data_IF_064341973428
#
_entry.id   IF_064341973428
#
_cell.length_a   1.000
_cell.length_b   1.000
_cell.length_c   1.000
_cell.angle_alpha   90.00
_cell.angle_beta   90.00
_cell.angle_gamma   90.00
#
_symmetry.space_group_name_H-M   'P 1'
#
loop_
_entity.id
_entity.type
_entity.pdbx_description
1 polymer ?
#
# COMPACT_ATOMS: atom_id res chain seq x y z
N UNK A 1 -1.27 33.43 8.50
CA UNK A 1 -2.40 32.32 8.68
C UNK A 1 -1.88 31.86 7.27
N UNK A 2 -0.97 30.59 7.34
CA UNK A 2 -0.53 29.96 5.81
C UNK A 2 -1.75 29.63 5.20
N UNK A 3 -2.28 29.48 3.38
CA UNK A 3 -3.23 29.33 3.33
C UNK A 3 -3.25 27.89 2.82
N UNK A 4 -4.03 27.12 3.12
CA UNK A 4 -4.33 25.91 3.47
C UNK A 4 -5.52 25.52 1.76
N UNK A 5 -5.17 26.25 1.00
CA UNK A 5 -6.31 25.69 -0.68
C UNK A 5 -5.77 25.13 -1.51
N UNK A 6 -5.00 23.71 -1.40
CA UNK A 6 -4.14 22.97 -1.93
C UNK A 6 -5.03 21.97 -2.68
N UNK A 7 -6.26 22.13 -1.78
CA UNK A 7 -7.34 20.99 -2.59
C UNK A 7 -6.92 19.58 -2.71
N UNK A 8 -7.28 18.90 -3.36
CA UNK A 8 -7.10 17.57 -3.92
C UNK A 8 -5.66 17.13 -4.34
N UNK A 9 -4.62 18.64 -4.68
CA UNK A 9 -3.20 18.38 -4.91
C UNK A 9 -2.44 18.38 -3.70
N UNK A 10 -3.25 19.31 -2.50
CA UNK A 10 -2.50 19.42 -1.64
C UNK A 10 -2.46 17.38 -0.44
N UNK A 11 -3.24 17.00 -1.13
CA UNK A 11 -3.20 15.16 -0.58
C UNK A 11 -1.88 14.76 -1.58
N UNK A 12 -1.48 14.86 -2.84
CA UNK A 12 -0.07 14.77 -3.41
C UNK A 12 1.10 15.30 -3.56
N UNK A 13 0.48 16.35 -2.66
CA UNK A 13 1.83 17.39 -2.34
C UNK A 13 2.40 17.15 -1.39
N UNK A 14 3.85 17.18 -0.72
CA UNK A 14 4.04 16.30 0.16
C UNK A 14 4.36 17.63 1.16
N UNK A 15 4.95 18.84 0.61
CA UNK A 15 5.75 20.22 0.90
C UNK A 15 6.49 19.78 2.26
N UNK A 16 5.73 20.55 3.59
CA UNK A 16 5.79 20.26 4.78
C UNK A 16 6.31 19.41 5.65
N UNK A 17 4.98 18.81 4.92
CA UNK A 17 4.58 17.21 5.50
C UNK A 17 5.61 15.63 5.45
N UNK A 18 6.66 16.00 4.47
CA UNK A 18 7.53 15.14 4.10
C UNK A 18 7.11 13.63 3.32
N UNK A 19 8.03 12.81 3.85
CA UNK A 19 7.37 11.13 3.28
C UNK A 19 6.37 10.25 4.08
N UNK A 20 5.85 11.26 5.36
CA UNK A 20 4.54 10.40 5.81
C UNK A 20 3.08 11.05 4.88
N UNK A 21 2.97 11.98 4.09
CA UNK A 21 1.98 12.36 3.52
C UNK A 21 2.41 11.26 2.07
N UNK A 22 2.85 10.88 1.34
CA UNK A 22 3.32 10.15 0.13
C UNK A 22 2.80 8.67 0.55
N UNK A 23 3.34 8.20 1.82
CA UNK A 23 2.65 7.04 2.32
C UNK A 23 1.04 7.16 2.87
N UNK A 24 0.56 7.99 3.11
CA UNK A 24 -1.02 8.40 3.54
C UNK A 24 -1.45 8.01 2.26
N UNK A 25 -1.13 9.25 1.03
CA UNK A 25 -1.74 8.62 -0.23
C UNK A 25 -1.61 7.83 -0.89
N UNK A 26 -1.02 7.06 -1.17
CA UNK A 26 -0.17 5.46 -1.49
C UNK A 26 -1.15 4.85 -0.84
N UNK A 27 -1.12 4.76 0.72
CA UNK A 27 -2.34 3.73 1.59
C UNK A 27 -3.65 3.47 1.06
N UNK A 28 -4.17 4.89 0.51
CA UNK A 28 -5.07 4.59 0.04
C UNK A 28 -5.51 4.68 -1.37
N UNK A 29 -4.58 4.66 -2.52
CA UNK A 29 -4.51 4.72 -3.36
C UNK A 29 -4.42 3.19 -3.72
N UNK A 30 -3.63 2.20 -2.75
CA UNK A 30 -3.14 1.08 -3.10
C UNK A 30 -4.54 -0.32 -2.22
N UNK A 31 -5.27 0.75 -1.64
CA UNK A 31 -6.52 -0.30 -0.73
C UNK A 31 -7.53 -0.06 -1.50
N UNK A 32 -7.75 1.21 -2.27
CA UNK A 32 -9.12 1.27 -3.83
C UNK A 32 -8.68 0.41 -4.52
N UNK A 33 -7.04 0.53 -5.11
CA UNK A 33 -6.67 -0.78 -6.10
C UNK A 33 -7.19 -2.08 -5.73
N UNK A 34 -6.53 -2.76 -4.68
CA UNK A 34 -7.11 -3.60 -4.35
C UNK A 34 -8.13 -4.38 -4.31
N UNK A 35 -9.24 -3.04 -4.01
CA UNK A 35 -10.74 -3.54 -3.48
C UNK A 35 -11.34 -4.12 -5.15
N UNK A 36 -10.67 -3.04 -6.40
CA UNK A 36 -10.74 -3.49 -7.65
C UNK A 36 -10.62 -4.54 -8.01
N UNK A 37 -9.40 -4.99 -7.65
CA UNK A 37 -8.63 -6.40 -7.58
C UNK A 37 -9.39 -7.42 -6.98
N UNK A 38 -9.98 -7.43 -5.72
CA UNK A 38 -10.62 -8.25 -5.37
C UNK A 38 -12.18 -8.68 -6.14
N UNK A 39 -12.94 -7.83 -6.36
CA UNK A 39 -14.34 -7.87 -7.47
C UNK A 39 -13.64 -8.87 -8.53
N UNK A 40 -12.41 -8.16 -9.42
CA UNK A 40 -12.03 -9.25 -10.33
C UNK A 40 -11.45 -10.21 -10.46
N UNK A 41 -11.09 -10.45 -9.07
CA UNK A 41 -10.48 -12.11 -8.49
C UNK A 41 -11.68 -12.96 -8.21
N UNK A 42 -12.73 -12.61 -7.78
CA UNK A 42 -13.83 -13.04 -7.26
C UNK A 42 -14.48 -13.50 -8.69
N UNK A 43 -14.37 -12.96 -9.70
CA UNK A 43 -14.76 -13.20 -10.97
C UNK A 43 -14.07 -14.18 -11.79
N UNK A 44 -13.00 -13.78 -11.66
CA UNK A 44 -11.81 -15.12 -12.57
C UNK A 44 -12.05 -16.50 -11.80
N UNK A 45 -12.24 -16.39 -9.87
CA UNK A 45 -11.93 -17.60 -9.51
C UNK A 45 -13.38 -18.13 -10.06
N UNK A 46 -14.38 -17.42 -9.94
CA UNK A 46 -15.72 -18.14 -10.17
C UNK A 46 -15.88 -18.74 -11.75
N UNK A 47 -15.24 -19.14 -12.48
CA UNK A 47 -14.98 -19.50 -13.56
C UNK A 47 -14.42 -21.16 -13.21
N UNK A 48 -13.72 -21.50 -11.69
CA UNK A 48 -13.86 -22.56 -11.01
C UNK A 48 -15.13 -23.62 -11.47
N UNK A 49 -16.17 -22.88 -11.28
CA UNK A 49 -17.41 -23.62 -11.01
C UNK A 49 -17.96 -24.66 -12.10
N UNK A 50 -17.02 -23.66 -13.35
CA UNK A 50 -17.55 -24.25 -14.66
C UNK A 50 -16.85 -25.65 -15.11
N UNK A 51 -16.09 -26.32 -14.39
CA UNK A 51 -15.06 -27.10 -14.73
C UNK A 51 -13.82 -26.29 -15.18
N UNK A 52 -13.12 -27.80 -15.73
CA UNK A 52 -11.98 -27.87 -16.50
C UNK A 52 -11.82 -27.05 -17.82
N UNK A 53 -12.59 -26.99 -18.33
CA UNK A 53 -12.71 -26.35 -19.95
C UNK A 53 -13.02 -24.88 -19.37
N UNK A 54 -13.92 -24.03 -18.48
CA UNK A 54 -14.33 -22.94 -18.06
C UNK A 54 -12.98 -22.26 -18.07
N UNK A 55 -12.15 -22.85 -16.90
CA UNK A 55 -11.12 -22.65 -15.84
C UNK A 55 -9.91 -22.44 -17.32
N UNK A 56 -9.79 -23.20 -17.84
CA UNK A 56 -8.45 -23.57 -19.37
C UNK A 56 -8.66 -22.36 -20.05
N UNK A 57 -10.39 -22.01 -20.36
CA UNK A 57 -9.65 -20.95 -21.43
C UNK A 57 -10.27 -19.69 -20.56
N UNK A 58 -10.34 -19.21 -19.65
CA UNK A 58 -10.05 -17.89 -18.64
C UNK A 58 -8.70 -17.75 -18.15
N UNK A 59 -7.92 -19.28 -17.80
CA UNK A 59 -6.72 -19.02 -17.40
C UNK A 59 -5.49 -18.60 -18.98
N UNK A 60 -6.04 -19.04 -20.13
CA UNK A 60 -5.31 -18.59 -21.47
C UNK A 60 -5.96 -16.92 -21.63
N UNK A 61 -7.05 -15.95 -20.65
CA UNK A 61 -7.02 -14.91 -20.79
C UNK A 61 -6.04 -14.07 -20.33
N UNK A 62 -5.99 -14.76 -18.64
CA UNK A 62 -5.32 -13.75 -17.93
C UNK A 62 -4.16 -13.91 -18.55
N UNK A 63 -3.14 -14.76 -18.83
CA UNK A 63 -1.93 -15.58 -19.16
C UNK A 63 -1.56 -14.52 -20.37
N UNK A 64 -1.43 -13.24 -20.35
CA UNK A 64 -0.77 -12.08 -21.34
C UNK A 64 -0.06 -11.19 -20.34
N UNK A 65 0.67 -10.79 -20.94
CA UNK A 65 1.45 -9.30 -20.75
C UNK A 65 0.98 -7.86 -19.71
N UNK A 66 -0.51 -8.10 -20.07
CA UNK A 66 -0.96 -7.02 -19.91
C UNK A 66 -1.79 -7.27 -18.23
N UNK A 67 -2.05 -8.81 -18.03
CA UNK A 67 -2.38 -9.22 -16.64
C UNK A 67 -1.27 -9.43 -15.92
N UNK A 68 -0.42 -9.94 -16.29
CA UNK A 68 0.94 -9.62 -16.03
C UNK A 68 1.43 -8.67 -15.28
N UNK A 69 1.57 -7.64 -15.94
CA UNK A 69 1.88 -6.34 -15.28
C UNK A 69 0.84 -5.68 -14.09
N UNK A 70 -0.69 -6.07 -14.52
CA UNK A 70 -1.58 -6.00 -13.18
C UNK A 70 -1.67 -6.81 -12.35
N UNK A 71 -0.45 -8.09 -12.32
CA UNK A 71 -0.63 -9.14 -11.02
C UNK A 71 0.73 -8.51 -10.43
N UNK A 72 2.06 -7.73 -10.89
CA UNK A 72 2.91 -7.33 -10.95
C UNK A 72 2.30 -5.86 -9.46
N UNK A 73 1.89 -5.06 -9.98
CA UNK A 73 1.19 -4.10 -9.93
C UNK A 73 0.13 -4.36 -8.26
N UNK A 74 -0.43 -5.38 -8.04
CA UNK A 74 -1.39 -5.81 -6.87
C UNK A 74 -0.60 -6.24 -5.99
N UNK A 75 0.24 -6.99 -5.94
CA UNK A 75 2.01 -7.84 -5.66
C UNK A 75 2.25 -6.20 -4.72
N UNK A 76 2.88 -5.43 -5.79
CA UNK A 76 3.31 -3.78 -5.50
C UNK A 76 2.19 -3.36 -3.72
N UNK A 77 1.21 -3.63 -4.74
CA UNK A 77 -0.15 -2.64 -3.50
C UNK A 77 -0.69 -3.35 -2.81
N UNK A 78 -0.22 -4.97 -2.69
CA UNK A 78 -0.79 -5.92 -0.99
C UNK A 78 0.03 -5.51 -0.06
N UNK A 79 1.46 -5.94 -0.73
CA UNK A 79 2.78 -5.71 0.11
C UNK A 79 2.85 -4.43 1.19
N UNK A 80 2.88 -3.47 -0.20
CA UNK A 80 2.59 -2.15 0.60
C UNK A 80 1.61 -1.71 1.53
N UNK A 81 0.75 -1.54 0.90
CA UNK A 81 -1.10 -1.80 1.69
C UNK A 81 -0.53 -2.99 3.15
N UNK A 82 -0.79 -3.64 3.24
CA UNK A 82 -0.28 -4.49 4.47
C UNK A 82 0.66 -4.44 5.36
N UNK A 83 1.85 -3.78 5.49
CA UNK A 83 2.73 -3.67 5.75
C UNK A 83 2.76 -1.72 5.79
N UNK A 84 2.39 -0.93 5.29
CA UNK A 84 2.09 0.71 5.66
C UNK A 84 0.70 0.08 6.71
N UNK A 85 -0.22 -1.03 6.59
CA UNK A 85 -1.26 -1.17 7.37
C UNK A 85 -1.42 -1.19 8.66
N UNK A 86 0.07 -2.27 8.98
CA UNK A 86 0.50 -3.38 9.81
C UNK A 86 1.20 -1.48 11.11
N UNK A 87 1.82 -1.03 10.37
CA UNK A 87 2.33 0.54 10.78
C UNK A 87 1.38 1.37 11.30
N UNK A 88 0.54 1.41 10.89
CA UNK A 88 -0.65 2.55 11.54
C UNK A 88 -1.50 1.87 12.82
N UNK A 89 -1.66 0.65 12.43
CA UNK A 89 -2.45 -0.23 13.56
C UNK A 89 -1.49 -0.10 14.65
N UNK A 90 -0.61 -0.40 14.43
CA UNK A 90 0.45 -0.47 15.99
C UNK A 90 0.60 1.13 16.19
N UNK A 91 0.87 2.35 15.46
CA UNK A 91 1.04 3.56 15.67
C UNK A 91 -0.53 4.23 16.12
N UNK A 92 -1.61 3.74 16.19
CA UNK A 92 -2.98 3.48 16.77
C UNK A 92 -3.67 2.97 17.93
N UNK A 93 -2.65 1.91 18.58
CA UNK A 93 -2.58 1.31 19.87
C UNK A 93 -1.66 1.94 20.72
N UNK A 94 -0.69 2.87 20.62
CA UNK A 94 -0.17 3.26 21.03
C UNK A 94 1.01 3.08 21.09
N UNK A 95 1.86 2.11 20.25
CA UNK A 95 3.22 1.32 20.05
C UNK A 95 4.22 2.26 19.16
N UNK A 96 5.48 2.03 19.52
CA UNK A 96 5.97 3.11 18.84
C UNK A 96 6.26 5.16 19.12
N UNK A 97 5.08 5.38 19.41
CA UNK A 97 4.87 6.91 19.62
C UNK A 97 5.48 7.25 20.71
N UNK A 98 5.78 8.61 20.84
CA UNK A 98 5.70 9.54 22.24
C UNK A 98 4.72 9.27 22.58
N UNK A 99 5.33 9.63 24.49
CA UNK A 99 4.66 10.29 25.21
C UNK A 99 3.74 11.71 24.85
N UNK A 100 2.28 11.77 25.03
CA UNK A 100 1.65 12.98 25.22
C UNK A 100 2.25 13.99 25.49
N UNK A 101 2.66 15.27 24.90
CA UNK A 101 2.95 16.58 25.46
C UNK A 101 2.33 17.70 25.15
N UNK A 102 2.40 18.71 25.81
CA UNK A 102 1.82 19.96 25.88
C UNK A 102 2.48 20.61 24.36
N UNK A 103 1.68 20.93 23.65
CA UNK A 103 2.02 21.44 22.19
C UNK A 103 2.63 22.85 22.05
N UNK A 104 3.17 23.24 23.47
CA UNK A 104 4.19 24.51 23.73
C UNK A 104 5.64 24.90 22.92
N UNK A 105 5.80 26.21 21.96
CA UNK A 105 6.69 26.66 21.21
C UNK A 105 8.00 26.46 22.42
N UNK A 106 8.92 25.42 21.93
CA UNK A 106 9.15 24.94 20.28
C UNK A 106 8.35 23.60 20.46
N UNK A 107 7.32 23.58 19.28
CA UNK A 107 6.32 22.90 19.05
C UNK A 107 7.74 21.29 18.99
N UNK A 108 6.85 20.03 19.95
CA UNK A 108 7.57 18.68 19.51
C UNK A 108 6.59 17.74 18.95
N UNK A 109 6.81 17.03 18.48
CA UNK A 109 6.00 15.91 17.72
C UNK A 109 6.20 14.43 18.25
N UNK A 110 5.44 14.58 18.99
CA UNK A 110 5.28 12.71 19.44
C UNK A 110 5.29 11.26 18.65
N UNK A 111 4.65 11.94 17.17
CA UNK A 111 4.27 11.14 16.41
C UNK A 111 5.65 10.67 15.26
N UNK A 112 6.40 11.57 15.52
CA UNK A 112 7.42 10.69 14.75
C UNK A 112 8.63 10.38 15.20
N UNK A 113 8.20 9.98 16.51
CA UNK A 113 9.13 9.24 16.99
C UNK A 113 9.00 7.27 16.59
N UNK A 114 7.83 7.55 15.60
CA UNK A 114 7.38 5.69 15.37
C UNK A 114 8.38 5.42 13.56
N UNK A 115 9.52 6.87 13.37
CA UNK A 115 9.98 7.06 12.18
C UNK A 115 10.86 5.73 12.09
N UNK A 116 11.39 4.93 12.36
CA UNK A 116 12.66 3.84 12.85
C UNK A 116 11.28 2.92 12.39
N UNK A 117 10.25 2.26 12.70
CA UNK A 117 9.11 1.17 12.57
C UNK A 117 8.80 1.61 10.98
N UNK A 118 8.24 2.85 10.29
CA UNK A 118 8.20 3.58 9.31
C UNK A 118 9.32 3.52 8.75
N UNK A 119 10.69 2.95 8.84
CA UNK A 119 11.54 2.88 7.25
C UNK A 119 11.75 1.71 7.30
N UNK A 120 12.17 0.74 8.76
CA UNK A 120 12.09 -1.22 8.99
C UNK A 120 10.94 -1.73 8.16
N UNK A 121 9.66 -0.92 8.05
CA UNK A 121 8.90 -1.53 7.57
C UNK A 121 8.69 -1.22 5.41
N UNK A 122 8.89 -0.20 5.34
CA UNK A 122 9.05 -0.19 4.14
C UNK A 122 10.63 -0.59 3.39
N UNK A 123 11.78 -0.87 4.20
CA UNK A 123 12.28 -1.70 3.81
C UNK A 123 12.21 -3.07 3.51
N UNK A 124 11.58 -3.37 4.56
CA UNK A 124 11.03 -5.30 4.33
C UNK A 124 9.97 -5.27 3.50
N UNK A 125 9.37 -3.98 3.02
CA UNK A 125 8.30 -3.67 1.93
C UNK A 125 8.64 -3.59 0.60
N UNK A 126 9.89 -2.67 0.48
CA UNK A 126 10.62 -2.99 -0.95
C UNK A 126 11.20 -4.65 -1.18
N UNK A 127 12.00 -5.24 -0.15
CA UNK A 127 12.70 -6.56 -0.01
C UNK A 127 11.77 -7.68 -0.51
N UNK A 128 10.03 -7.33 -0.03
CA UNK A 128 9.12 -8.49 -0.35
C UNK A 128 8.68 -8.45 -1.76
N UNK A 129 8.74 -6.90 -2.00
CA UNK A 129 8.53 -6.68 -3.42
C UNK A 129 9.65 -7.28 -4.79
N UNK A 130 10.71 -7.11 -4.39
CA UNK A 130 11.77 -7.76 -5.00
C UNK A 130 11.74 -9.04 -5.03
N UNK A 131 11.50 -9.94 -4.14
CA UNK A 131 11.33 -11.25 -4.31
C UNK A 131 10.23 -11.81 -4.93
N UNK A 132 9.09 -10.73 -4.68
CA UNK A 132 7.97 -11.39 -5.78
C UNK A 132 8.41 -11.22 -7.01
N UNK A 133 8.87 -9.73 -7.88
CA UNK A 133 9.15 -9.88 -8.80
C UNK A 133 10.25 -10.59 -9.22
N UNK A 134 11.06 -11.40 -8.61
CA UNK A 134 11.95 -12.50 -8.89
C UNK A 134 11.33 -13.72 -9.60
N UNK A 135 10.55 -14.16 -8.31
CA UNK A 135 9.49 -15.18 -8.54
C UNK A 135 8.58 -14.91 -9.73
N UNK A 136 7.75 -13.51 -10.05
CA UNK A 136 7.34 -13.74 -11.35
C UNK A 136 7.62 -13.70 -12.79
N UNK A 137 9.03 -13.66 -12.58
CA UNK A 137 9.68 -13.10 -13.95
C UNK A 137 11.01 -13.98 -14.33
N UNK A 138 11.97 -14.60 -13.06
CA UNK A 138 12.75 -15.49 -13.23
C UNK A 138 12.59 -16.80 -12.29
N UNK A 139 11.71 -17.19 -11.84
CA UNK A 139 11.62 -18.39 -11.11
C UNK A 139 10.62 -19.45 -12.10
#
# INVERSE_FOLDING_TARGET
MYDNRLGIKGNFYAGKFGIERYLYSLHRISGLGLIIYLLLHIVVTSFRLGGFDAWTRVMGTVDNPIFKFGEFLVVVAGVFHGLNGLRLILTEFGYFIGKPERQEYPYKYSTLKQRPLMYFLMILALVGIVISVYDIYLA
#
